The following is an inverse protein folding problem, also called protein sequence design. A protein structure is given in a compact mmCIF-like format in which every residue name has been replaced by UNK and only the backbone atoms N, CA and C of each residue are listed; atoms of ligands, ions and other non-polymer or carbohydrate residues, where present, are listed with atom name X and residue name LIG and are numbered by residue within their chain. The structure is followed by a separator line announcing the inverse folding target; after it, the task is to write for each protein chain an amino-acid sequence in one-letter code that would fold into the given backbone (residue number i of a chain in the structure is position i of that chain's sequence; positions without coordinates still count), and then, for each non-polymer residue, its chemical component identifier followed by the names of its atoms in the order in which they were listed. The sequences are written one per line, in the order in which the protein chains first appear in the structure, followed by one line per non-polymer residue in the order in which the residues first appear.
data_IF_795413872461
#
_entry.id   IF_795413872461
#
_cell.length_a   1.000
_cell.length_b   1.000
_cell.length_c   1.000
_cell.angle_alpha   90.00
_cell.angle_beta   90.00
_cell.angle_gamma   90.00
#
_symmetry.space_group_name_H-M   'P 1'
#
loop_
_entity.id
_entity.type
_entity.pdbx_description
1 polymer ?
#
# COMPACT_ATOMS: atom_id res chain seq x y z
N UNK A 1 -1.02 29.99 -5.44
CA UNK A 1 -0.80 29.27 -6.11
C UNK A 1 -0.71 27.57 -6.05
N UNK A 2 -2.04 26.99 -6.17
CA UNK A 2 -2.69 26.12 -6.12
C UNK A 2 -2.68 25.00 -7.51
N UNK A 3 -1.96 23.91 -7.40
CA UNK A 3 -1.21 22.96 -8.71
C UNK A 3 -2.45 21.90 -8.11
N UNK A 4 -3.19 21.58 -9.01
CA UNK A 4 -4.29 20.12 -8.79
C UNK A 4 -3.94 19.47 -9.85
N UNK A 5 -2.90 18.63 -9.32
CA UNK A 5 -2.35 17.50 -10.12
C UNK A 5 -3.49 16.27 -10.21
N UNK A 6 -4.74 15.98 -9.75
CA UNK A 6 -5.60 14.72 -9.93
C UNK A 6 -6.41 15.19 -10.89
N UNK A 7 -6.60 16.68 -11.50
CA UNK A 7 -7.51 17.29 -12.30
C UNK A 7 -7.67 16.73 -13.65
N UNK A 8 -6.15 16.37 -14.37
CA UNK A 8 -6.03 15.44 -15.55
C UNK A 8 -6.15 14.40 -15.78
N UNK A 9 -6.50 13.26 -14.39
CA UNK A 9 -6.75 12.03 -14.34
C UNK A 9 -8.07 11.83 -14.16
N UNK A 10 -8.73 12.72 -13.46
CA UNK A 10 -10.17 12.47 -12.95
C UNK A 10 -11.03 12.26 -13.78
N UNK A 11 -11.25 12.93 -15.15
CA UNK A 11 -12.56 12.93 -16.30
C UNK A 11 -12.15 11.43 -16.85
N UNK A 12 -10.68 10.87 -17.19
CA UNK A 12 -11.04 9.14 -17.86
C UNK A 12 -11.15 8.66 -16.96
N UNK A 13 -10.70 8.51 -15.55
CA UNK A 13 -11.27 7.67 -14.36
C UNK A 13 -12.92 7.48 -14.53
N UNK A 14 -13.61 8.80 -14.39
CA UNK A 14 -15.41 8.87 -14.27
C UNK A 14 -15.94 8.16 -15.58
N UNK A 15 -15.24 8.72 -17.06
CA UNK A 15 -15.65 7.73 -17.90
C UNK A 15 -15.43 6.43 -17.77
N UNK A 16 -14.52 6.07 -17.64
CA UNK A 16 -13.89 4.13 -17.33
C UNK A 16 -14.66 3.67 -16.63
N UNK A 17 -15.14 4.20 -14.90
CA UNK A 17 -15.99 3.88 -14.16
C UNK A 17 -17.23 4.08 -14.10
N UNK A 18 -17.92 5.05 -15.16
CA UNK A 18 -19.16 4.95 -15.80
C UNK A 18 -19.83 5.57 -14.37
N UNK A 19 -18.75 6.29 -13.54
CA UNK A 19 -19.56 7.36 -12.41
C UNK A 19 -18.53 8.54 -11.72
N UNK A 20 -19.72 9.66 -11.68
CA UNK A 20 -19.28 10.90 -11.17
C UNK A 20 -18.30 11.14 -10.10
N UNK A 21 -17.04 11.55 -10.18
CA UNK A 21 -16.32 12.28 -9.04
C UNK A 21 -17.20 13.04 -7.87
N UNK A 22 -17.14 12.53 -6.53
CA UNK A 22 -17.81 13.39 -5.91
C UNK A 22 -16.72 14.02 -4.89
N UNK A 23 -17.38 15.70 -5.14
CA UNK A 23 -16.34 16.73 -4.31
C UNK A 23 -16.89 16.79 -3.24
N UNK A 24 -17.17 15.93 -2.70
CA UNK A 24 -17.21 15.85 -1.00
C UNK A 24 -16.57 16.08 -0.12
N UNK A 25 -15.73 17.29 -0.02
CA UNK A 25 -14.44 17.48 1.35
C UNK A 25 -15.11 17.06 2.41
N UNK A 26 -13.93 16.42 3.48
CA UNK A 26 -14.11 15.72 4.53
C UNK A 26 -14.20 14.21 4.86
N UNK A 27 -13.78 13.45 3.88
CA UNK A 27 -13.58 12.32 3.77
C UNK A 27 -12.44 11.35 4.85
N UNK A 28 -11.33 12.30 5.73
CA UNK A 28 -10.12 12.00 6.16
C UNK A 28 -10.53 10.70 6.81
N UNK A 29 -11.31 10.45 7.55
CA UNK A 29 -11.87 9.12 8.46
C UNK A 29 -12.38 8.47 7.92
N UNK A 30 -13.24 8.08 6.47
CA UNK A 30 -14.01 7.27 6.17
C UNK A 30 -13.17 5.58 6.10
N UNK A 31 -11.76 5.73 6.33
CA UNK A 31 -11.35 4.51 6.26
C UNK A 31 -11.28 3.93 7.38
N UNK A 32 -13.00 3.33 7.68
CA UNK A 32 -13.45 2.63 8.83
C UNK A 32 -13.04 1.55 8.23
N UNK A 33 -11.99 0.30 8.68
CA UNK A 33 -11.43 -0.96 8.81
C UNK A 33 -11.16 -1.03 7.15
N UNK A 34 -9.84 -0.28 7.01
CA UNK A 34 -9.46 -1.09 5.55
C UNK A 34 -8.51 -2.14 5.82
N UNK A 35 -8.75 -3.07 5.87
CA UNK A 35 -8.14 -4.48 6.29
C UNK A 35 -6.51 -4.48 4.82
N UNK A 36 -6.58 -3.60 4.01
CA UNK A 36 -5.46 -3.55 3.34
C UNK A 36 -3.93 -2.89 4.35
N UNK A 37 -4.73 -2.17 4.50
CA UNK A 37 -4.30 -1.08 5.46
C UNK A 37 -3.41 -2.00 6.53
N UNK A 38 -3.75 -2.71 7.29
CA UNK A 38 -3.72 -3.64 8.50
C UNK A 38 -2.65 -4.48 8.31
N UNK A 39 -3.26 -5.39 6.44
CA UNK A 39 -2.12 -6.39 6.01
C UNK A 39 -1.05 -5.89 5.69
N UNK A 40 -0.70 -4.45 5.50
CA UNK A 40 0.47 -4.01 5.19
C UNK A 40 1.23 -3.36 6.33
N UNK A 41 0.77 -3.26 7.82
CA UNK A 41 1.06 -2.86 9.04
C UNK A 41 1.57 -4.11 9.39
N UNK A 42 1.40 -5.12 9.08
CA UNK A 42 1.48 -6.65 9.75
C UNK A 42 2.93 -7.12 8.75
N UNK A 43 2.75 -7.27 7.45
CA UNK A 43 3.72 -7.03 6.18
C UNK A 43 4.81 -6.36 6.63
N UNK A 44 4.96 -5.27 6.83
CA UNK A 44 6.38 -4.49 7.88
C UNK A 44 7.08 -4.84 8.43
N UNK A 45 5.93 -5.55 9.69
CA UNK A 45 6.18 -5.68 10.94
C UNK A 45 7.17 -6.92 10.68
N UNK A 46 6.28 -8.35 9.96
CA UNK A 46 6.69 -9.26 9.62
C UNK A 46 8.88 -9.57 9.42
N UNK A 47 8.83 -7.89 8.11
CA UNK A 47 9.91 -8.18 7.26
C UNK A 47 10.91 -7.47 8.21
N UNK A 48 10.55 -6.42 9.38
CA UNK A 48 11.57 -6.17 10.46
C UNK A 48 11.86 -7.18 11.59
N UNK A 49 10.90 -8.07 12.03
CA UNK A 49 11.22 -8.86 12.52
C UNK A 49 11.93 -10.45 12.50
N UNK A 50 12.38 -10.28 10.77
CA UNK A 50 13.12 -11.19 10.46
C UNK A 50 13.88 -10.69 8.84
N UNK A 51 14.56 -9.42 9.27
CA UNK A 51 15.42 -8.94 8.40
C UNK A 51 17.14 -9.85 8.06
N UNK A 52 17.47 -10.19 9.10
CA UNK A 52 18.12 -10.78 9.39
C UNK A 52 18.58 -12.45 9.09
N UNK A 53 17.70 -12.71 8.47
CA UNK A 53 17.67 -13.44 7.90
C UNK A 53 18.10 -15.26 9.07
N UNK A 54 18.13 -14.73 10.39
CA UNK A 54 18.67 -15.92 11.18
C UNK A 54 16.81 -16.81 11.58
N UNK A 55 16.15 -16.17 11.65
CA UNK A 55 14.59 -17.16 11.92
C UNK A 55 14.23 -17.51 10.84
N UNK A 56 14.60 -18.91 10.67
CA UNK A 56 14.56 -19.59 9.57
C UNK A 56 13.20 -20.72 9.47
N UNK A 57 12.63 -20.55 10.39
CA UNK A 57 11.54 -21.35 10.92
C UNK A 57 9.93 -20.55 10.35
N UNK A 58 10.19 -19.35 10.44
CA UNK A 58 9.06 -18.46 9.76
C UNK A 58 9.08 -18.41 8.11
N UNK A 59 10.17 -18.73 7.39
CA UNK A 59 10.40 -18.94 5.83
C UNK A 59 9.17 -19.53 5.29
N UNK A 60 8.84 -20.57 5.22
CA UNK A 60 6.96 -21.08 5.29
C UNK A 60 6.03 -20.13 4.90
N UNK A 61 5.97 -19.02 5.96
CA UNK A 61 5.13 -17.74 5.88
C UNK A 61 5.19 -16.72 5.76
N UNK A 62 7.09 -16.64 4.78
CA UNK A 62 7.00 -15.25 4.00
C UNK A 62 6.45 -15.40 2.16
N UNK A 63 5.72 -14.31 1.88
CA UNK A 63 5.24 -14.33 0.79
C UNK A 63 5.98 -14.00 -0.36
N UNK A 64 6.83 -13.91 -0.32
CA UNK A 64 9.02 -13.63 -1.08
C UNK A 64 9.96 -14.04 0.49
N UNK A 65 10.76 -14.43 -0.33
CA UNK A 65 12.51 -14.49 0.24
C UNK A 65 13.43 -13.60 -1.11
N UNK A 66 13.74 -12.93 0.01
CA UNK A 66 14.97 -12.14 -1.23
C UNK A 66 16.53 -12.80 -1.05
N UNK A 67 17.19 -13.28 -1.91
CA UNK A 67 18.40 -13.81 -1.50
C UNK A 67 19.45 -12.94 -2.56
N UNK A 68 20.51 -12.62 -1.81
CA UNK A 68 21.77 -11.73 -2.71
C UNK A 68 22.70 -12.03 -1.71
N UNK A 69 24.20 -11.58 -2.69
CA UNK A 69 24.92 -11.74 -2.17
C UNK A 69 25.69 -10.31 -1.44
N UNK A 70 26.24 -9.65 -0.69
CA UNK A 70 26.63 -8.12 0.20
C UNK A 70 27.06 -7.76 -1.45
N UNK A 71 27.48 -6.58 -1.41
CA UNK A 71 28.29 -5.62 -2.48
C UNK A 71 29.49 -5.55 -1.01
N UNK A 72 30.78 -5.82 -1.28
CA UNK A 72 31.85 -5.45 -0.65
C UNK A 72 32.10 -3.84 -1.25
#
# INVERSE_FOLDING_TARGET
FMIDIFSSFLAPLEHELMSRSSYSVGKSHSIGHNANYMERIDAVNFALDNDDGARTHYYDKADLILVGVSRC
#
